data_IF_667635287779
#
_entry.id   IF_667635287779
#
_cell.length_a   1.000
_cell.length_b   1.000
_cell.length_c   1.000
_cell.angle_alpha   90.00
_cell.angle_beta   90.00
_cell.angle_gamma   90.00
#
_symmetry.space_group_name_H-M   'P 1'
#
loop_
_entity.id
_entity.type
_entity.pdbx_description
1 polymer ?
#
# COMPACT_ATOMS: atom_id res chain seq x y z
N UNK A 1 40.27 -39.81 13.17
CA UNK A 1 39.17 -41.26 13.03
C UNK A 1 37.76 -40.68 13.85
N UNK A 2 37.14 -40.46 14.46
CA UNK A 2 35.96 -40.36 15.13
C UNK A 2 35.47 -39.27 14.11
N UNK A 3 36.36 -38.22 13.41
CA UNK A 3 35.67 -37.10 12.70
C UNK A 3 35.65 -37.74 11.67
N UNK A 4 36.71 -38.11 10.89
CA UNK A 4 36.67 -38.96 9.41
C UNK A 4 35.66 -40.09 9.19
N UNK A 5 35.07 -40.33 10.19
CA UNK A 5 33.66 -41.04 10.27
C UNK A 5 32.40 -40.12 10.18
N UNK A 6 32.57 -39.57 10.66
CA UNK A 6 31.69 -38.61 10.78
C UNK A 6 31.24 -37.81 9.22
N UNK A 7 32.79 -37.30 8.90
CA UNK A 7 32.48 -36.47 7.47
C UNK A 7 32.02 -37.47 6.46
N UNK A 8 32.29 -39.05 6.61
CA UNK A 8 32.13 -40.39 5.54
C UNK A 8 30.68 -40.36 5.97
N UNK A 9 29.83 -40.16 6.57
CA UNK A 9 28.73 -40.35 6.73
C UNK A 9 28.03 -39.07 6.25
N UNK A 10 28.25 -37.82 6.64
CA UNK A 10 27.60 -36.42 5.55
C UNK A 10 27.83 -36.61 4.44
N UNK A 11 28.81 -37.00 3.74
CA UNK A 11 29.30 -37.54 2.62
C UNK A 11 28.14 -38.65 2.04
N UNK A 12 28.27 -39.68 2.54
CA UNK A 12 26.95 -40.20 2.69
C UNK A 12 25.45 -39.79 2.45
N UNK A 13 25.07 -38.99 2.98
CA UNK A 13 23.80 -37.92 3.53
C UNK A 13 23.48 -38.89 4.33
N UNK A 14 23.89 -39.26 5.15
CA UNK A 14 23.14 -40.31 6.47
C UNK A 14 23.35 -39.50 7.70
N UNK A 15 22.90 -38.18 7.88
CA UNK A 15 22.92 -36.95 8.61
C UNK A 15 22.39 -37.54 10.43
N UNK A 16 21.52 -38.34 10.38
CA UNK A 16 20.81 -38.72 11.17
C UNK A 16 21.95 -39.79 12.22
N UNK A 17 22.70 -40.43 11.26
CA UNK A 17 23.76 -41.12 11.92
C UNK A 17 25.25 -40.49 11.88
N UNK A 18 25.80 -39.58 11.02
CA UNK A 18 26.78 -38.65 11.47
C UNK A 18 26.33 -37.83 12.88
N UNK A 19 25.12 -37.05 13.36
CA UNK A 19 24.57 -36.77 14.36
C UNK A 19 24.29 -37.52 15.39
N UNK A 20 24.38 -39.04 15.26
CA UNK A 20 24.54 -39.91 16.59
C UNK A 20 26.02 -40.24 17.07
N UNK A 21 26.64 -40.39 15.89
CA UNK A 21 28.61 -40.96 16.24
C UNK A 21 28.72 -39.23 16.97
N UNK A 22 28.25 -38.46 15.88
CA UNK A 22 28.86 -37.32 17.02
C UNK A 22 28.39 -37.18 18.68
N UNK A 23 27.25 -37.43 18.87
CA UNK A 23 26.82 -37.40 19.97
C UNK A 23 27.14 -38.89 20.93
N UNK A 24 27.13 -39.76 20.91
CA UNK A 24 27.87 -41.08 21.27
C UNK A 24 29.45 -40.77 22.19
N UNK A 25 29.74 -40.57 20.42
CA UNK A 25 31.50 -40.96 20.56
C UNK A 25 32.72 -39.55 20.88
N UNK A 26 31.77 -38.20 20.09
CA UNK A 26 32.68 -37.01 20.50
C UNK A 26 31.63 -35.90 20.56
N UNK A 27 30.84 -35.15 21.64
CA UNK A 27 29.84 -34.31 21.36
C UNK A 27 30.04 -33.38 20.93
N UNK A 28 31.83 -32.69 21.00
CA UNK A 28 32.01 -31.70 20.43
C UNK A 28 31.97 -31.53 18.93
N UNK A 29 31.70 -32.41 17.96
CA UNK A 29 31.62 -32.02 16.52
C UNK A 29 29.64 -31.96 16.58
N UNK A 30 28.85 -32.28 17.67
CA UNK A 30 27.52 -31.96 17.14
C UNK A 30 27.34 -30.42 16.38
N UNK A 31 27.76 -29.91 16.70
CA UNK A 31 27.77 -28.21 15.84
C UNK A 31 28.12 -28.00 14.56
N UNK A 32 29.14 -28.91 14.61
CA UNK A 32 30.07 -29.26 13.38
C UNK A 32 29.04 -30.54 12.31
N UNK A 33 28.36 -31.35 13.02
CA UNK A 33 27.22 -31.74 11.57
C UNK A 33 26.07 -30.95 11.62
N UNK A 34 25.97 -30.14 12.27
CA UNK A 34 24.73 -29.51 12.41
C UNK A 34 24.84 -28.05 11.33
N UNK A 35 26.14 -27.95 11.56
CA UNK A 35 26.28 -26.44 10.56
C UNK A 35 26.68 -27.19 9.15
N UNK A 36 27.35 -28.31 9.11
CA UNK A 36 27.02 -28.68 7.72
C UNK A 36 25.77 -29.42 7.41
N UNK A 37 24.78 -29.91 7.96
CA UNK A 37 23.48 -29.81 7.76
C UNK A 37 22.77 -28.95 6.94
N UNK A 38 23.06 -27.56 7.73
CA UNK A 38 22.37 -26.81 7.65
C UNK A 38 23.00 -25.90 5.69
N UNK A 39 23.95 -26.18 5.62
CA UNK A 39 24.63 -25.67 4.65
C UNK A 39 23.92 -26.96 3.04
N UNK A 40 23.86 -27.69 3.45
CA UNK A 40 23.86 -29.03 2.56
C UNK A 40 21.77 -28.79 2.23
N UNK A 41 21.46 -28.22 3.48
CA UNK A 41 19.76 -28.16 3.04
C UNK A 41 19.67 -26.85 2.65
N UNK A 42 20.20 -25.99 2.93
CA UNK A 42 20.52 -24.58 1.91
C UNK A 42 20.91 -25.11 0.33
N UNK A 43 21.75 -25.74 -0.15
CA UNK A 43 22.30 -26.23 -1.39
C UNK A 43 21.26 -27.15 -1.94
N UNK A 44 20.13 -28.14 -1.44
CA UNK A 44 19.10 -28.48 -1.58
C UNK A 44 18.05 -27.72 -2.14
N UNK A 45 18.13 -26.52 -1.77
CA UNK A 45 16.48 -25.69 -2.61
C UNK A 45 15.42 -26.34 -1.94
N UNK A 46 15.25 -27.24 -0.35
CA UNK A 46 14.24 -27.47 0.14
C UNK A 46 14.29 -26.82 1.26
N UNK A 47 12.72 -25.49 1.37
CA UNK A 47 12.75 -25.19 2.28
C UNK A 47 12.20 -25.53 3.55
N UNK A 48 11.02 -26.68 3.30
CA UNK A 48 10.48 -27.24 4.04
C UNK A 48 11.15 -28.08 5.18
N UNK A 49 12.58 -28.77 4.71
CA UNK A 49 13.42 -29.39 5.55
C UNK A 49 14.23 -28.71 7.09
N UNK A 50 14.86 -27.42 6.17
CA UNK A 50 14.99 -26.24 6.76
C UNK A 50 14.09 -25.82 7.89
N UNK A 51 13.02 -25.61 7.56
CA UNK A 51 11.65 -25.28 9.17
C UNK A 51 12.05 -25.78 10.23
N UNK A 52 12.47 -26.74 10.68
CA UNK A 52 12.63 -27.42 11.80
C UNK A 52 14.39 -27.29 12.23
N UNK A 53 15.53 -26.44 11.37
CA UNK A 53 16.50 -26.58 11.82
C UNK A 53 17.22 -24.90 11.29
N UNK A 54 16.55 -24.61 11.01
CA UNK A 54 16.76 -22.74 10.95
C UNK A 54 15.79 -21.88 9.86
N UNK A 55 14.88 -21.84 10.84
CA UNK A 55 13.31 -21.18 10.42
C UNK A 55 14.07 -19.71 9.34
N UNK A 56 14.67 -19.09 9.76
CA UNK A 56 15.31 -17.85 9.33
C UNK A 56 15.09 -18.12 7.88
N UNK A 57 16.80 -19.33 7.72
CA UNK A 57 17.29 -19.49 6.10
C UNK A 57 15.49 -20.03 5.37
N UNK A 58 15.19 -20.84 6.32
CA UNK A 58 13.75 -21.22 5.70
C UNK A 58 13.39 -20.64 5.23
N UNK A 59 12.59 -19.13 5.65
CA UNK A 59 12.29 -18.17 5.43
C UNK A 59 12.72 -17.21 4.06
N UNK A 60 13.87 -17.08 4.04
CA UNK A 60 14.65 -16.34 3.08
C UNK A 60 14.42 -17.24 1.88
N UNK A 61 14.52 -18.77 2.00
CA UNK A 61 14.50 -19.70 0.93
C UNK A 61 13.38 -19.32 -0.11
N UNK A 62 12.12 -19.51 1.12
CA UNK A 62 10.84 -18.98 0.36
C UNK A 62 10.34 -17.92 -0.07
N UNK A 63 11.46 -17.28 0.00
CA UNK A 63 10.81 -15.70 0.00
C UNK A 63 11.67 -15.51 -1.69
N UNK A 64 12.89 -15.95 -1.95
CA UNK A 64 13.90 -15.80 -3.24
C UNK A 64 13.38 -17.04 -4.38
N UNK A 65 12.20 -18.13 -3.53
CA UNK A 65 11.80 -18.80 -5.04
C UNK A 65 9.95 -18.18 -4.74
N UNK A 66 9.81 -16.98 -4.75
CA UNK A 66 8.30 -16.45 -5.07
C UNK A 66 7.62 -17.40 -4.05
N UNK A 67 7.55 -17.99 -2.63
CA UNK A 67 6.69 -18.58 -2.35
C UNK A 67 5.97 -17.86 -0.79
N UNK A 68 5.80 -16.72 -1.34
CA UNK A 68 5.70 -15.89 -0.30
C UNK A 68 4.40 -16.00 0.16
N UNK A 69 3.17 -16.57 0.15
CA UNK A 69 2.39 -17.03 0.90
C UNK A 69 2.59 -18.48 2.06
N UNK A 70 3.77 -19.15 1.97
CA UNK A 70 4.26 -20.38 2.35
C UNK A 70 5.26 -19.40 3.43
N UNK A 71 6.01 -18.39 3.35
CA UNK A 71 7.00 -17.39 3.73
C UNK A 71 6.39 -16.68 4.71
N UNK A 72 5.06 -16.28 4.38
CA UNK A 72 4.14 -14.94 5.58
C UNK A 72 3.64 -15.73 6.68
N UNK A 73 3.27 -17.21 5.98
CA UNK A 73 2.43 -17.96 7.06
C UNK A 73 3.49 -19.07 7.85
N UNK A 74 4.55 -19.05 7.85
CA UNK A 74 6.09 -19.75 8.54
C UNK A 74 6.21 -18.84 9.61
N UNK A 75 6.49 -17.53 9.01
CA UNK A 75 6.90 -16.47 9.50
C UNK A 75 5.72 -16.15 10.98
N UNK A 76 4.56 -16.29 10.97
CA UNK A 76 3.41 -15.60 11.23
C UNK A 76 3.62 -17.36 12.74
N UNK A 77 3.63 -17.86 12.45
CA UNK A 77 3.72 -19.00 13.16
C UNK A 77 5.10 -18.92 14.26
N UNK A 78 6.11 -18.35 13.86
CA UNK A 78 6.78 -18.25 14.51
C UNK A 78 6.59 -17.48 15.92
N UNK A 79 5.51 -16.72 16.09
CA UNK A 79 5.27 -15.76 16.93
C UNK A 79 6.31 -14.62 17.54
N UNK A 80 7.31 -13.99 16.38
CA UNK A 80 8.12 -13.44 16.46
C UNK A 80 7.98 -12.35 15.54
N UNK A 81 7.14 -11.07 15.59
CA UNK A 81 6.36 -9.58 15.27
C UNK A 81 7.56 -9.18 14.58
N UNK A 82 8.47 -8.91 14.85
CA UNK A 82 10.19 -8.05 14.10
C UNK A 82 10.14 -9.18 13.08
N UNK A 83 9.95 -10.60 12.83
CA UNK A 83 10.52 -11.41 11.78
C UNK A 83 9.26 -11.66 10.98
N UNK A 84 8.02 -11.64 11.50
CA UNK A 84 7.11 -11.66 10.63
C UNK A 84 7.12 -10.37 9.66
N UNK A 85 7.37 -8.94 10.33
CA UNK A 85 7.34 -8.01 9.39
C UNK A 85 8.06 -7.55 8.56
N UNK A 86 9.55 -8.28 8.92
CA UNK A 86 10.67 -8.00 7.38
C UNK A 86 10.12 -8.91 6.55
N UNK A 87 9.10 -9.91 6.79
CA UNK A 87 9.00 -10.49 5.35
C UNK A 87 7.29 -10.43 4.61
N UNK A 88 6.51 -9.46 5.54
CA UNK A 88 5.35 -8.76 5.21
C UNK A 88 6.05 -7.34 3.71
N UNK A 89 7.19 -6.77 5.03
CA UNK A 89 7.17 -5.59 3.90
C UNK A 89 7.91 -6.13 2.78
N UNK A 90 9.07 -7.14 2.39
CA UNK A 90 9.59 -7.93 1.38
C UNK A 90 8.42 -8.33 0.36
N UNK A 91 7.45 -8.71 1.12
CA UNK A 91 6.16 -9.38 -0.28
C UNK A 91 5.76 -7.77 -0.14
N UNK A 92 5.20 -7.01 0.21
CA UNK A 92 4.58 -5.94 0.16
C UNK A 92 5.31 -5.23 -1.00
N UNK A 93 6.43 -4.61 -0.79
CA UNK A 93 7.07 -4.06 -1.69
C UNK A 93 7.44 -4.84 -3.21
N UNK A 94 7.45 -6.15 -3.52
CA UNK A 94 7.30 -7.28 -4.44
C UNK A 94 6.21 -6.58 -5.35
N UNK A 95 4.53 -7.15 -4.89
CA UNK A 95 3.50 -6.61 -4.90
C UNK A 95 3.30 -5.06 -5.61
N UNK A 96 3.94 -4.11 -5.15
CA UNK A 96 3.91 -2.89 -5.40
C UNK A 96 4.33 -2.75 -6.73
N UNK A 97 5.79 -3.28 -6.81
CA UNK A 97 6.91 -3.39 -8.24
C UNK A 97 5.38 -3.84 -8.84
N UNK A 98 5.16 -4.96 -8.84
CA UNK A 98 4.19 -5.96 -10.02
C UNK A 98 2.43 -4.77 -10.22
N UNK A 99 2.56 -4.00 -9.45
CA UNK A 99 1.23 -3.12 -9.20
C UNK A 99 0.37 -3.88 -9.00
N UNK A 100 0.34 -4.43 -7.65
CA UNK A 100 -0.78 -5.22 -6.87
C UNK A 100 -0.31 -4.17 -5.75
N UNK A 101 -0.40 -2.87 -5.29
CA UNK A 101 -0.67 -2.22 -4.43
C UNK A 101 -1.74 -2.36 -3.59
N UNK A 102 -2.86 -3.23 -4.10
CA UNK A 102 -3.89 -3.58 -3.16
C UNK A 102 -4.04 -4.83 -2.58
N UNK A 103 -3.55 -5.89 -3.73
CA UNK A 103 -2.65 -6.89 -2.53
C UNK A 103 -1.81 -6.70 -1.31
N UNK A 104 -1.07 -5.39 -1.60
CA UNK A 104 0.15 -5.28 -0.25
C UNK A 104 -0.25 -4.59 0.97
N UNK A 105 -1.56 -3.70 0.39
CA UNK A 105 -2.52 -3.48 1.53
C UNK A 105 -3.01 -4.63 2.14
N UNK A 106 -3.86 -5.52 1.83
CA UNK A 106 -4.66 -6.72 2.41
C UNK A 106 -3.44 -7.56 3.26
N UNK A 107 -1.88 -7.53 2.72
CA UNK A 107 -1.33 -7.91 4.20
C UNK A 107 -0.83 -7.02 5.43
N UNK A 108 -1.12 -5.51 5.15
CA UNK A 108 -1.08 -5.24 6.49
C UNK A 108 -2.56 -4.51 7.08
N UNK A 109 -3.11 -5.40 6.62
CA UNK A 109 -4.54 -5.09 6.90
C UNK A 109 -4.75 -6.56 8.02
N UNK A 110 -4.02 -7.54 7.27
CA UNK A 110 -4.27 -8.85 7.79
C UNK A 110 -3.53 -9.08 9.13
N UNK A 111 -2.08 -8.43 8.43
CA UNK A 111 -0.99 -8.89 9.95
C UNK A 111 -0.52 -7.76 10.66
N UNK A 112 -1.56 -6.67 10.28
CA UNK A 112 -1.35 -5.48 10.98
C UNK A 112 0.15 -4.30 10.74
N UNK A 113 -0.42 -3.07 10.98
CA UNK A 113 0.73 -2.26 10.10
C UNK A 113 1.75 -1.32 11.57
N UNK A 114 2.94 -2.44 11.69
CA UNK A 114 3.60 -1.47 12.61
C UNK A 114 4.35 -0.50 11.97
N UNK A 115 4.92 0.73 13.55
CA UNK A 115 5.30 1.52 13.60
C UNK A 115 7.40 1.75 12.85
N UNK A 116 7.26 1.22 12.08
CA UNK A 116 8.58 1.08 11.65
C UNK A 116 9.08 2.00 10.76
N UNK A 117 9.91 2.82 10.70
CA UNK A 117 10.43 3.54 10.30
C UNK A 117 10.58 3.80 8.63
N UNK A 118 11.13 2.35 8.39
CA UNK A 118 11.76 1.83 7.32
C UNK A 118 10.71 1.20 5.98
N UNK A 119 9.54 1.07 7.01
CA UNK A 119 8.38 0.60 5.75
C UNK A 119 7.44 2.09 6.08
N UNK A 120 7.75 3.14 6.34
CA UNK A 120 6.96 4.24 5.76
C UNK A 120 6.74 4.25 4.98
N UNK A 121 7.66 4.46 3.91
CA UNK A 121 7.61 4.72 1.95
C UNK A 121 6.92 3.74 1.20
N UNK A 122 6.71 1.94 2.06
CA UNK A 122 5.82 1.32 1.20
C UNK A 122 4.24 2.07 2.12
N UNK A 123 3.63 2.37 2.96
CA UNK A 123 2.71 3.06 3.07
C UNK A 123 2.04 3.72 2.55
N UNK A 124 3.29 5.00 2.17
CA UNK A 124 2.77 6.04 1.26
C UNK A 124 2.90 5.41 -0.11
N UNK A 125 3.39 4.25 -0.16
CA UNK A 125 2.99 4.13 -2.13
C UNK A 125 2.13 3.46 -1.83
N UNK A 126 1.70 2.45 -1.29
CA UNK A 126 0.02 1.97 -1.51
C UNK A 126 -1.07 3.52 -1.64
N UNK A 127 -0.86 4.08 -0.46
CA UNK A 127 -1.97 5.40 -0.25
C UNK A 127 -1.67 5.66 -1.96
N UNK A 128 -0.57 6.45 -1.89
CA UNK A 128 -0.63 7.10 -3.28
C UNK A 128 -0.67 6.27 -4.58
N UNK A 129 -0.73 5.02 -4.84
CA UNK A 129 -0.85 3.85 -6.23
C UNK A 129 -2.52 4.19 -5.74
N UNK A 130 -3.27 3.85 -4.70
CA UNK A 130 -4.93 3.52 -4.88
C UNK A 130 -5.49 4.92 -5.06
N UNK A 131 -4.90 6.40 -4.63
CA UNK A 131 -5.19 7.76 -4.89
C UNK A 131 -4.87 7.92 -6.53
N UNK A 132 -4.21 7.26 -7.10
CA UNK A 132 -4.06 7.47 -9.00
C UNK A 132 -5.32 6.04 -9.24
N UNK A 133 -5.68 5.20 -9.19
CA UNK A 133 -6.60 4.54 -9.34
C UNK A 133 -8.00 5.00 -9.95
N UNK A 134 -8.54 5.22 -11.15
CA UNK A 134 -9.78 5.45 -11.65
C UNK A 134 -10.76 4.91 -11.41
N UNK A 135 -10.95 3.57 -11.31
CA UNK A 135 -12.44 3.22 -11.09
C UNK A 135 -12.68 2.67 -9.83
N UNK A 136 -12.30 3.79 -8.81
CA UNK A 136 -12.65 3.64 -7.23
C UNK A 136 -13.87 4.99 -7.20
N UNK A 137 -14.40 5.31 -8.07
CA UNK A 137 -15.19 6.47 -7.80
C UNK A 137 -16.97 5.47 -7.96
N UNK A 138 -16.93 5.02 -6.94
CA UNK A 138 -18.61 3.87 -7.14
C UNK A 138 -18.66 2.89 -5.74
N UNK A 139 -20.17 3.03 -5.48
CA UNK A 139 -20.45 2.76 -3.99
C UNK A 139 -19.75 1.08 -3.64
N UNK A 140 -19.43 0.16 -4.30
CA UNK A 140 -18.46 -0.90 -4.61
C UNK A 140 -16.88 -0.65 -4.26
N UNK A 141 -16.21 0.55 -3.84
CA UNK A 141 -15.41 0.89 -4.27
C UNK A 141 -15.34 1.01 -2.54
N UNK A 142 -16.11 0.59 -1.94
CA UNK A 142 -15.60 0.96 -0.60
C UNK A 142 -15.37 0.26 0.90
N UNK A 143 -15.13 -0.93 -0.04
CA UNK A 143 -14.29 -2.23 0.72
C UNK A 143 -12.64 -1.54 0.38
N UNK A 144 -12.23 -1.68 -0.68
CA UNK A 144 -11.03 -0.85 -0.92
C UNK A 144 -10.76 0.51 -0.03
N UNK A 145 -11.51 1.62 0.03
CA UNK A 145 -11.37 2.37 0.57
C UNK A 145 -11.22 2.33 2.37
N UNK A 146 -12.13 1.49 2.95
CA UNK A 146 -12.26 1.13 3.93
C UNK A 146 -11.23 0.03 4.80
N UNK A 147 -10.64 -0.72 4.28
CA UNK A 147 -9.46 -1.48 4.26
C UNK A 147 -8.23 -0.62 4.22
N UNK A 148 -7.92 0.22 3.48
CA UNK A 148 -7.20 1.60 3.45
C UNK A 148 -7.34 2.65 4.74
N UNK A 149 -8.18 3.00 4.96
CA UNK A 149 -8.82 3.09 6.04
C UNK A 149 -8.22 2.74 7.34
N UNK A 150 -8.45 1.48 7.44
CA UNK A 150 -8.27 0.66 8.60
C UNK A 150 -6.65 0.44 8.75
N UNK A 151 -6.05 -0.12 7.94
CA UNK A 151 -4.86 -0.49 7.70
C UNK A 151 -4.07 1.00 8.32
N UNK A 152 -4.82 2.49 7.27
CA UNK A 152 -4.09 3.83 8.17
C UNK A 152 -4.12 4.49 9.97
N UNK A 153 -5.49 3.89 10.37
CA UNK A 153 -5.79 3.62 11.63
C UNK A 153 -4.86 3.03 12.39
N UNK A 154 -5.06 1.57 12.41
CA UNK A 154 -3.91 0.68 12.87
C UNK A 154 -2.62 1.09 13.07
N UNK A 155 -1.48 1.94 11.45
CA UNK A 155 -0.81 2.71 11.77
C UNK A 155 -0.75 3.60 12.32
N UNK A 156 -1.29 4.62 12.65
CA UNK A 156 -1.61 5.79 13.88
C UNK A 156 -2.11 5.40 14.99
N UNK A 157 -2.64 4.47 15.23
CA UNK A 157 -2.53 4.10 16.63
C UNK A 157 -1.59 3.78 17.18
N UNK A 158 -0.39 2.56 16.22
CA UNK A 158 1.08 2.48 16.64
C UNK A 158 2.04 3.51 16.69
N UNK A 159 1.76 3.92 15.72
CA UNK A 159 2.32 5.54 16.09
C UNK A 159 2.36 6.08 17.46
N UNK A 160 1.12 6.73 17.91
CA UNK A 160 0.98 6.87 18.86
C UNK A 160 0.94 6.77 20.00
N UNK A 161 1.47 5.27 19.71
CA UNK A 161 2.12 4.17 21.37
C UNK A 161 3.66 4.24 21.07
N UNK A 162 4.12 4.97 20.39
CA UNK A 162 5.24 4.65 19.92
C UNK A 162 6.55 6.03 20.08
N UNK A 163 7.33 6.00 20.21
CA UNK A 163 8.47 7.24 20.40
C UNK A 163 7.82 8.29 19.33
N UNK A 164 7.05 8.02 17.81
CA UNK A 164 7.04 9.06 17.40
C UNK A 164 5.52 9.46 17.51
N UNK A 165 4.98 9.48 18.29
CA UNK A 165 3.60 10.27 19.30
C UNK A 165 3.70 11.92 18.62
N UNK A 166 3.12 12.45 17.74
CA UNK A 166 2.94 13.57 17.36
C UNK A 166 3.88 14.07 16.64
N UNK A 167 4.59 13.25 15.78
CA UNK A 167 5.70 13.69 15.04
C UNK A 167 5.09 14.37 14.11
N UNK A 168 5.84 15.05 12.98
CA UNK A 168 5.09 15.23 11.58
C UNK A 168 5.18 14.37 10.77
N UNK A 169 5.67 13.28 10.79
CA UNK A 169 5.40 11.70 10.35
C UNK A 169 4.37 11.01 10.82
N UNK A 170 3.92 11.33 12.04
CA UNK A 170 2.20 10.84 12.70
C UNK A 170 1.34 11.36 11.76
N UNK A 171 1.81 13.16 12.00
CA UNK A 171 0.81 13.92 11.52
C UNK A 171 0.37 14.01 10.17
N UNK A 172 1.46 13.80 8.90
CA UNK A 172 1.41 13.09 7.89
C UNK A 172 0.78 12.04 7.76
N UNK A 173 0.60 10.80 8.34
CA UNK A 173 -0.29 9.58 8.05
C UNK A 173 -1.42 10.24 8.72
N UNK A 174 -1.98 10.73 9.63
CA UNK A 174 -3.04 11.23 10.31
C UNK A 174 -4.14 11.73 9.32
N UNK A 175 -3.38 12.46 8.40
CA UNK A 175 -3.83 13.18 7.38
C UNK A 175 -4.29 12.41 6.02
N UNK A 176 -3.52 11.32 5.87
CA UNK A 176 -3.56 10.18 5.21
C UNK A 176 -5.00 9.29 5.23
N UNK A 177 -5.03 8.83 6.61
CA UNK A 177 -6.03 8.33 7.27
C UNK A 177 -7.21 9.63 7.14
N UNK A 178 -7.63 10.65 7.48
CA UNK A 178 -8.84 11.55 7.08
C UNK A 178 -8.93 11.50 5.41
N UNK A 179 -8.33 11.06 4.86
CA UNK A 179 -8.25 11.19 3.55
C UNK A 179 -8.95 9.75 2.88
N UNK A 180 -8.54 8.63 3.65
CA UNK A 180 -8.73 7.18 3.12
C UNK A 180 -10.00 7.54 4.35
N UNK A 181 -11.08 8.06 4.97
CA UNK A 181 -11.79 8.09 5.96
C UNK A 181 -12.80 8.96 4.46
N UNK A 182 -13.14 9.96 3.96
CA UNK A 182 -13.21 10.51 3.09
C UNK A 182 -13.95 10.07 2.35
N UNK A 183 -12.96 9.41 1.24
CA UNK A 183 -13.13 8.27 0.28
C UNK A 183 -14.06 7.26 0.65
N UNK A 184 -13.86 6.73 1.95
CA UNK A 184 -14.42 5.15 2.71
C UNK A 184 -16.22 5.74 2.50
N UNK A 185 -16.43 7.26 3.24
CA UNK A 185 -17.36 7.60 3.34
C UNK A 185 -18.18 7.68 2.36
N UNK A 186 -17.20 8.29 1.55
CA UNK A 186 -18.30 8.78 0.45
C UNK A 186 -18.58 7.80 -0.59
N UNK A 187 -17.98 6.79 -0.64
CA UNK A 187 -18.22 5.34 -1.26
C UNK A 187 -19.21 4.87 -0.69
N UNK A 188 -19.46 4.36 0.99
CA UNK A 188 -20.75 4.44 1.44
C UNK A 188 -22.09 5.01 0.95
N UNK A 189 -21.93 6.63 0.94
CA UNK A 189 -23.11 7.60 0.89
C UNK A 189 -23.45 7.11 -0.65
N UNK A 190 -22.28 6.72 -1.41
CA UNK A 190 -22.95 6.23 -3.24
C UNK A 190 -24.32 5.43 -3.45
N UNK A 191 -23.91 4.49 -1.93
CA UNK A 191 -24.83 3.37 -2.38
C UNK A 191 -26.33 3.88 -1.46
N UNK A 192 -26.44 4.95 -1.77
CA UNK A 192 -27.72 5.15 -0.80
C UNK A 192 -28.33 6.77 -1.94
N UNK A 193 -29.28 6.81 -2.38
CA UNK A 193 -29.70 8.15 -3.25
C UNK A 193 -30.36 9.04 -2.30
N UNK A 194 -30.68 9.24 -1.28
CA UNK A 194 -30.75 10.50 -0.08
C UNK A 194 -29.79 10.09 0.38
N UNK A 195 -28.48 9.86 0.35
CA UNK A 195 -27.00 10.01 0.62
C UNK A 195 -25.97 11.14 -0.29
N UNK A 196 -26.23 10.82 -2.13
CA UNK A 196 -25.88 11.49 -2.99
C UNK A 196 -25.19 13.01 -2.44
N UNK A 197 -26.33 13.80 -1.84
CA UNK A 197 -25.95 15.25 -1.59
C UNK A 197 -24.20 14.76 -0.32
N UNK A 198 -24.39 13.94 0.07
CA UNK A 198 -22.85 13.64 1.54
C UNK A 198 -22.08 13.47 0.35
N UNK A 199 -22.07 12.57 -0.60
CA UNK A 199 -21.71 11.79 -0.33
C UNK A 199 -20.81 12.87 -1.89
N UNK A 200 -21.63 13.62 -2.28
CA UNK A 200 -21.22 15.47 -2.89
C UNK A 200 -19.94 16.19 -2.42
N UNK A 201 -20.74 16.08 -1.37
CA UNK A 201 -20.05 17.22 0.24
C UNK A 201 -18.39 16.75 0.63
N UNK A 202 -18.33 15.36 0.79
CA UNK A 202 -17.12 14.46 0.68
C UNK A 202 -16.48 14.95 -0.09
N UNK A 203 -16.37 14.62 -1.50
CA UNK A 203 -16.17 14.67 -2.84
C UNK A 203 -15.07 16.35 -2.92
N UNK A 204 -16.23 16.98 -3.00
CA UNK A 204 -15.49 19.11 -2.03
C UNK A 204 -14.80 18.50 -1.00
N UNK A 205 -15.10 18.32 0.01
CA UNK A 205 -14.39 18.13 1.16
C UNK A 205 -12.80 17.50 0.88
N UNK A 206 -12.47 17.01 0.11
CA UNK A 206 -11.33 16.17 -0.72
C UNK A 206 -10.15 17.09 -1.10
N UNK A 207 -10.86 18.41 -1.95
CA UNK A 207 -10.28 19.39 -2.62
C UNK A 207 -9.18 19.91 -1.37
N UNK A 208 -9.37 20.21 -0.39
CA UNK A 208 -8.15 20.56 0.60
C UNK A 208 -7.25 19.66 1.33
N UNK A 209 -7.37 18.49 -0.08
CA UNK A 209 -5.72 17.69 0.20
C UNK A 209 -4.98 17.76 -1.03
N UNK A 210 -5.07 18.23 -2.21
CA UNK A 210 -4.88 18.20 -3.13
C UNK A 210 -3.68 18.11 -3.77
N UNK A 211 -2.65 18.44 -2.48
CA UNK A 211 -1.58 18.46 -2.28
C UNK A 211 -0.81 17.34 -2.35
N UNK A 212 -1.74 16.08 -1.56
CA UNK A 212 -1.53 14.59 -1.51
C UNK A 212 -2.20 13.72 -2.42
N UNK A 213 -3.42 14.52 -3.14
CA UNK A 213 -4.32 13.57 -3.98
C UNK A 213 -4.06 14.26 -5.05
N UNK A 214 -4.22 13.32 -6.10
CA UNK A 214 -3.80 14.39 -7.80
C UNK A 214 -4.79 15.11 -7.87
N UNK A 215 -4.51 16.17 -8.23
CA UNK A 215 -5.57 17.31 -8.17
C UNK A 215 -6.36 17.07 -9.43
N UNK A 216 -6.22 16.98 -10.46
CA UNK A 216 -6.81 16.94 -11.23
C UNK A 216 -7.79 15.25 -11.34
N UNK A 217 -7.66 14.68 -10.63
CA UNK A 217 -8.95 13.36 -10.15
C UNK A 217 -9.83 14.15 -8.89
N UNK A 218 -9.30 14.75 -8.31
CA UNK A 218 -10.40 15.65 -7.02
C UNK A 218 -11.29 16.20 -7.79
N UNK A 219 -10.38 17.49 -8.62
CA UNK A 219 -11.42 18.35 -9.37
C UNK A 219 -12.87 17.69 -10.10
N UNK A 220 -12.17 16.70 -11.08
CA UNK A 220 -13.15 15.88 -11.74
C UNK A 220 -14.11 15.09 -10.90
N UNK A 221 -14.10 14.30 -9.87
CA UNK A 221 -14.64 14.26 -8.77
C UNK A 221 -15.81 14.71 -8.28
N UNK A 222 -15.13 15.69 -7.60
CA UNK A 222 -15.90 16.67 -7.28
C UNK A 222 -16.93 17.29 -7.97
N UNK A 223 -16.35 18.15 -9.41
CA UNK A 223 -17.45 18.53 -10.85
C UNK A 223 -18.64 17.11 -10.46
N UNK A 224 -18.18 16.44 -10.75
CA UNK A 224 -18.98 14.93 -11.71
C UNK A 224 -20.18 14.66 -10.64
N UNK A 225 -19.89 14.56 -8.78
CA UNK A 225 -20.40 14.57 -7.84
C UNK A 225 -21.39 15.54 -7.94
N UNK A 226 -21.07 16.90 -7.85
CA UNK A 226 -22.27 18.21 -8.00
C UNK A 226 -22.83 18.42 -8.82
N UNK A 227 -22.56 17.67 -10.57
CA UNK A 227 -23.89 17.40 -10.80
C UNK A 227 -24.09 16.54 -10.86
N UNK A 228 -24.57 15.59 -10.91
CA UNK A 228 -25.11 14.34 -10.16
C UNK A 228 -26.18 14.99 -8.79
N UNK A 229 -26.16 15.92 -8.16
CA UNK A 229 -26.96 16.56 -7.03
C UNK A 229 -27.23 17.51 -7.50
N UNK A 230 -27.36 18.36 -8.84
CA UNK A 230 -27.71 19.27 -9.04
C UNK A 230 -26.97 20.99 -8.51
N UNK A 231 -25.94 20.49 -8.25
CA UNK A 231 -25.32 21.46 -7.70
C UNK A 231 -24.40 22.36 -8.37
N UNK A 232 -25.27 22.73 -9.54
CA UNK A 232 -24.47 22.87 -11.25
C UNK A 232 -23.68 24.30 -11.20
N UNK A 233 -23.61 25.12 -10.34
CA UNK A 233 -22.34 26.19 -10.14
C UNK A 233 -20.57 25.67 -9.28
N UNK A 234 -21.50 24.70 -8.60
CA UNK A 234 -19.40 24.36 -7.96
C UNK A 234 -19.32 22.99 -9.36
N UNK A 235 -20.09 22.33 -9.88
CA UNK A 235 -19.86 21.84 -10.89
C UNK A 235 -19.06 22.28 -11.78
N UNK A 236 -19.48 23.04 -12.91
CA UNK A 236 -19.09 24.48 -13.63
C UNK A 236 -17.55 25.00 -13.08
N UNK A 237 -17.38 25.06 -11.99
CA UNK A 237 -16.43 25.54 -10.97
C UNK A 237 -15.22 24.46 -11.14
N UNK A 238 -15.66 23.35 -10.61
CA UNK A 238 -14.60 22.50 -10.68
C UNK A 238 -14.30 21.86 -11.74
N UNK A 239 -14.93 21.48 -12.81
CA UNK A 239 -14.73 21.06 -13.62
C UNK A 239 -14.11 21.58 -15.06
N UNK A 240 -14.27 22.79 -14.72
CA UNK A 240 -13.63 23.77 -15.39
C UNK A 240 -11.72 23.83 -14.97
N UNK A 241 -11.93 23.92 -13.58
CA UNK A 241 -10.53 23.92 -13.11
C UNK A 241 -9.94 22.22 -13.44
N UNK A 242 -10.92 21.45 -13.72
CA UNK A 242 -10.12 20.45 -13.98
C UNK A 242 -9.53 20.24 -15.70
N UNK A 243 -9.95 21.05 -16.53
CA UNK A 243 -9.55 20.91 -17.66
C UNK A 243 -8.44 21.71 -17.76
N UNK A 244 -8.27 23.16 -16.59
CA UNK A 244 -7.37 23.58 -16.75
C UNK A 244 -6.10 22.84 -16.24
N UNK A 245 -6.11 22.14 -15.25
CA UNK A 245 -5.43 21.24 -15.23
C UNK A 245 -4.94 20.20 -15.78
N UNK A 246 -5.91 19.65 -16.85
CA UNK A 246 -5.20 18.45 -17.51
C UNK A 246 -4.21 19.51 -18.85
N UNK A 247 -4.84 20.82 -19.16
CA UNK A 247 -3.67 21.65 -20.08
C UNK A 247 -2.47 21.49 -19.48
N UNK A 248 -2.46 22.31 -18.02
CA UNK A 248 -1.28 22.03 -17.20
C UNK A 248 -0.63 21.20 -16.88
N UNK A 249 -0.59 19.30 -17.39
CA UNK A 249 -0.28 18.58 -16.84
C UNK A 249 0.08 18.39 -18.95
N UNK A 250 -0.44 18.81 -19.46
CA UNK A 250 0.05 18.40 -20.55
C UNK A 250 1.30 19.51 -21.35
N UNK A 251 0.89 20.44 -20.67
CA UNK A 251 2.03 21.37 -20.76
C UNK A 251 3.35 21.40 -19.88
N UNK A 252 3.28 20.67 -18.70
CA UNK A 252 4.41 20.09 -17.99
C UNK A 252 4.50 21.90 -16.71
N UNK A 253 3.61 22.81 -17.01
CA UNK A 253 3.62 23.91 -16.16
C UNK A 253 2.24 24.26 -15.53
N UNK A 254 2.19 24.52 -14.49
CA UNK A 254 1.13 25.18 -13.63
C UNK A 254 1.35 26.95 -13.59
N UNK A 255 2.20 27.53 -14.03
CA UNK A 255 1.84 28.92 -14.50
C UNK A 255 1.10 29.78 -15.17
N UNK A 256 -0.09 29.17 -15.69
CA UNK A 256 -1.29 29.71 -16.63
C UNK A 256 -2.71 29.43 -15.70
N UNK A 257 -2.25 28.81 -14.31
CA UNK A 257 -3.41 28.58 -13.67
C UNK A 257 -4.25 29.81 -12.85
N UNK A 258 -5.63 30.38 -13.42
CA UNK A 258 -5.95 31.32 -12.56
C UNK A 258 -6.47 30.32 -11.13
N UNK A 259 -5.74 31.61 -10.13
CA UNK A 259 -6.86 30.51 -8.49
C UNK A 259 -7.56 31.48 -8.24
N UNK A 260 -8.10 32.74 -8.73
CA UNK A 260 -9.32 33.92 -8.07
C UNK A 260 -10.60 33.01 -8.01
N UNK A 261 -11.15 31.80 -8.19
CA UNK A 261 -12.34 31.43 -7.94
C UNK A 261 -12.38 30.22 -6.23
N UNK A 262 -10.67 30.69 -6.07
CA UNK A 262 -10.73 29.46 -4.49
C UNK A 262 -9.70 30.61 -3.55
N UNK A 263 -9.35 31.55 -3.53
CA UNK A 263 -8.51 32.77 -3.10
C UNK A 263 -8.93 32.64 -1.10
N UNK A 264 -10.62 32.34 -1.34
CA UNK A 264 -11.03 32.38 0.02
C UNK A 264 -11.92 31.43 0.45
N UNK A 265 -11.16 29.61 -0.05
CA UNK A 265 -11.06 28.83 0.15
C UNK A 265 -9.65 28.09 1.32
N UNK A 266 -10.09 26.67 1.65
CA UNK A 266 -8.72 26.05 2.31
C UNK A 266 -8.54 24.68 1.27
N UNK A 267 -8.69 25.55 -0.13
CA UNK A 267 -7.75 24.39 -1.64
C UNK A 267 -6.43 24.64 -1.75
N UNK A 268 -5.19 23.73 -1.72
CA UNK A 268 -4.43 24.52 -2.17
C UNK A 268 -3.89 25.20 -3.25
N UNK A 269 -3.36 25.97 -3.59
CA UNK A 269 -3.13 26.64 -4.94
C UNK A 269 -2.15 26.15 -5.53
N UNK A 270 -0.68 25.66 -4.57
CA UNK A 270 0.49 24.82 -4.98
C UNK A 270 -0.37 23.70 -5.10
N UNK A 271 -0.32 22.88 -5.93
CA UNK A 271 -0.64 21.00 -6.00
C UNK A 271 0.60 20.75 -7.16
N UNK A 272 1.20 19.46 -6.57
CA UNK A 272 2.17 18.38 -6.97
C UNK A 272 1.57 18.35 -8.18
N UNK A 273 2.14 18.42 -9.75
CA UNK A 273 1.46 18.25 -11.24
C UNK A 273 2.04 16.50 -11.38
N UNK A 274 0.92 15.50 -11.70
CA UNK A 274 1.09 14.41 -12.02
C UNK A 274 1.72 14.10 -13.41
N UNK A 275 2.24 13.47 -13.51
CA UNK A 275 3.00 12.94 -15.12
C UNK A 275 2.14 12.47 -15.97
N UNK A 276 0.78 11.99 -15.96
CA UNK A 276 -0.14 11.96 -16.63
C UNK A 276 -1.61 12.41 -15.80
N UNK A 277 -2.48 12.63 -17.08
CA UNK A 277 -3.96 12.82 -16.47
C UNK A 277 -4.42 11.87 -15.56
N UNK A 278 -5.33 11.81 -15.17
CA UNK A 278 -6.16 10.86 -13.95
C UNK A 278 -7.18 10.10 -15.29
N UNK A 279 -7.19 10.60 -16.18
CA UNK A 279 -8.58 9.96 -17.42
C UNK A 279 -7.94 10.14 -18.89
N UNK A 280 -7.84 8.88 -19.14
CA UNK A 280 -6.91 8.99 -20.64
C UNK A 280 -7.59 9.52 -21.75
N UNK A 281 -8.98 9.16 -21.35
CA UNK A 281 -9.70 9.82 -22.92
C UNK A 281 -10.53 11.10 -22.26
N UNK A 282 -9.52 12.01 -23.55
CA UNK A 282 -10.55 13.30 -24.48
C UNK A 282 -11.37 14.07 -23.38
N UNK A 283 -10.86 15.09 -22.85
CA UNK A 283 -11.25 16.63 -22.97
C UNK A 283 -12.85 16.76 -23.53
N UNK A 284 -12.90 15.96 -24.99
CA UNK A 284 -14.02 16.29 -25.75
C UNK A 284 -15.28 16.04 -24.97
N UNK A 285 -15.31 15.15 -24.01
CA UNK A 285 -16.66 14.29 -23.83
C UNK A 285 -17.34 15.73 -22.64
N UNK A 286 -16.24 16.33 -22.15
CA UNK A 286 -16.87 17.70 -21.26
C UNK A 286 -17.20 18.57 -21.71
N UNK A 287 -16.25 18.64 -22.57
CA UNK A 287 -16.54 19.75 -23.98
C UNK A 287 -17.80 19.88 -23.80
N UNK A 288 -18.24 18.47 -24.27
CA UNK A 288 -20.14 17.89 -24.83
C UNK A 288 -20.64 18.21 -23.74
N UNK A 289 -20.68 18.43 -22.30
CA UNK A 289 -21.09 18.53 -21.16
C UNK A 289 -21.73 19.73 -20.88
N UNK A 290 -20.28 20.46 -21.08
CA UNK A 290 -20.93 22.24 -21.45
C UNK A 290 -21.61 22.64 -22.62
N UNK A 291 -21.02 22.42 -23.89
CA UNK A 291 -22.22 22.93 -24.88
C UNK A 291 -23.71 22.61 -24.60
N UNK A 292 -23.97 21.40 -23.92
CA UNK A 292 -25.51 21.15 -23.71
C UNK A 292 -26.25 21.81 -22.46
N UNK A 293 -25.32 22.39 -21.36
CA UNK A 293 -26.58 22.87 -20.51
C UNK A 293 -25.94 24.32 -21.03
N UNK A 294 -25.64 25.26 -22.19
CA UNK A 294 -26.02 26.62 -22.88
C UNK A 294 -27.39 26.74 -23.24
N UNK A 295 -28.12 25.71 -22.66
CA UNK A 295 -29.69 26.65 -23.46
C UNK A 295 -30.19 26.78 -22.33
N UNK A 296 -30.49 27.75 -21.41
CA UNK A 296 -31.26 28.75 -20.70
C UNK A 296 -30.54 30.36 -20.70
#
# INVERSE_FOLDING_TARGET
MVKEAIDTLMDGKEWNKAKKVAKEFEPRYEPYVDEKYKEYLKGTGKAEDLVGVDVVAALDMYAENGQWEKCVQTAAGMNNFKVLHKYVALYATTLIKEGRSDAAMDLYVKHGTPPYSQNYNIYKRIVTDLLKTSDLMKAEAYRTWADLRDMLHDLCENLAKSSESNSPQHEYFDTMLLIAHYYATRSAAMGHDQLKPIAAKLAVSLLRHTDIIPADKAFYEAGMMCKKVGYDSMAFVFLNRYLDLVEAIEEGSLDMLDNTDFQETDIPAEVPLPEKAYLSVCCESISLIFTASNIY
#
